data_IF_726696411115
#
_entry.id   IF_726696411115
#
_cell.length_a   1.000
_cell.length_b   1.000
_cell.length_c   1.000
_cell.angle_alpha   90.00
_cell.angle_beta   90.00
_cell.angle_gamma   90.00
#
_symmetry.space_group_name_H-M   'P 1'
#
loop_
_entity.id
_entity.type
_entity.pdbx_description
1 polymer ?
#
# COMPACT_ATOMS: atom_id res chain seq x y z
N UNK A 1 -6.55 -10.45 -18.52
CA UNK A 1 -6.58 -11.77 -17.69
C UNK A 1 -7.61 -12.66 -17.85
N UNK A 2 -7.07 -13.86 -17.40
CA UNK A 2 -8.13 -15.00 -17.34
C UNK A 2 -8.58 -14.92 -16.30
N UNK A 3 -10.14 -15.46 -16.40
CA UNK A 3 -11.37 -15.43 -15.31
C UNK A 3 -10.17 -16.82 -14.04
N UNK A 4 -9.48 -17.59 -14.65
CA UNK A 4 -8.50 -18.11 -13.55
C UNK A 4 -7.58 -17.41 -12.54
N UNK A 5 -7.03 -16.30 -13.28
CA UNK A 5 -6.15 -15.55 -12.43
C UNK A 5 -6.77 -14.66 -11.69
N UNK A 6 -8.23 -14.34 -11.76
CA UNK A 6 -8.83 -13.49 -10.73
C UNK A 6 -9.51 -14.19 -9.41
N UNK A 7 -9.86 -15.33 -9.68
CA UNK A 7 -9.92 -16.30 -8.50
C UNK A 7 -8.91 -16.26 -7.65
N UNK A 8 -7.66 -16.47 -8.64
CA UNK A 8 -6.50 -16.99 -8.05
C UNK A 8 -5.81 -15.73 -7.24
N UNK A 9 -5.88 -14.35 -7.61
CA UNK A 9 -5.85 -13.52 -6.75
C UNK A 9 -6.99 -12.95 -5.45
N UNK A 10 -8.18 -13.29 -5.93
CA UNK A 10 -9.52 -13.07 -4.84
C UNK A 10 -8.97 -14.04 -3.67
N UNK A 11 -8.45 -15.38 -3.77
CA UNK A 11 -8.43 -16.50 -2.99
C UNK A 11 -7.14 -16.34 -2.33
N UNK A 12 -5.53 -15.76 -2.83
CA UNK A 12 -4.63 -15.05 -1.72
C UNK A 12 -4.88 -13.94 -1.49
N UNK A 13 -5.64 -12.88 -1.49
CA UNK A 13 -5.86 -12.11 -0.83
C UNK A 13 -6.78 -12.26 0.13
N UNK A 14 -7.86 -13.37 0.09
CA UNK A 14 -8.82 -13.77 1.40
C UNK A 14 -7.51 -14.25 2.08
N UNK A 15 -7.09 -15.38 1.63
CA UNK A 15 -5.71 -16.33 2.45
C UNK A 15 -4.94 -15.19 3.50
N UNK A 16 -4.74 -14.30 2.81
CA UNK A 16 -3.77 -13.32 3.21
C UNK A 16 -4.91 -11.99 4.50
N UNK A 17 -5.99 -12.35 4.07
CA UNK A 17 -6.74 -11.95 5.19
C UNK A 17 -7.30 -12.14 6.52
N UNK A 18 -6.30 -13.55 6.37
CA UNK A 18 -6.10 -13.89 8.37
C UNK A 18 -5.22 -13.64 8.82
N UNK A 19 -4.20 -12.73 8.81
CA UNK A 19 -3.07 -12.55 9.39
C UNK A 19 -2.85 -12.88 10.78
N UNK A 20 -1.41 -13.45 10.62
CA UNK A 20 -0.96 -14.26 12.50
C UNK A 20 -1.00 -13.22 12.95
N UNK A 21 -1.47 -12.74 14.38
CA UNK A 21 -1.00 -11.62 14.72
C UNK A 21 0.55 -11.08 14.55
N UNK A 22 1.09 -10.18 14.55
CA UNK A 22 2.07 -9.51 14.88
C UNK A 22 3.02 -9.67 15.88
N UNK A 23 4.40 -10.42 15.64
CA UNK A 23 4.88 -10.85 16.56
C UNK A 23 6.12 -8.99 17.17
N UNK A 24 6.50 -9.24 18.75
CA UNK A 24 7.57 -8.74 19.16
C UNK A 24 8.23 -8.09 17.91
N UNK A 25 8.95 -9.35 17.02
CA UNK A 25 9.93 -8.81 16.02
C UNK A 25 9.49 -8.08 14.83
N UNK A 26 8.26 -7.83 14.59
CA UNK A 26 7.88 -7.92 13.14
C UNK A 26 7.56 -6.22 13.58
N UNK A 27 6.90 -5.70 14.93
CA UNK A 27 7.09 -4.79 15.11
C UNK A 27 8.25 -3.89 15.31
N UNK A 28 9.33 -4.77 16.14
CA UNK A 28 10.78 -3.65 15.79
C UNK A 28 11.27 -3.87 14.62
N UNK A 29 10.90 -4.17 13.23
CA UNK A 29 11.17 -4.01 12.02
C UNK A 29 10.44 -2.82 11.78
N UNK A 30 9.52 -1.92 12.06
CA UNK A 30 9.09 -0.99 11.57
C UNK A 30 9.05 0.07 12.49
N UNK A 31 9.28 -0.12 13.55
CA UNK A 31 10.32 1.12 14.99
C UNK A 31 11.62 1.17 14.30
N UNK A 32 12.34 0.48 14.19
CA UNK A 32 13.79 0.92 13.40
C UNK A 32 13.79 1.57 12.35
N UNK A 33 12.87 1.60 11.86
CA UNK A 33 12.58 2.56 10.36
C UNK A 33 11.79 3.76 10.52
N UNK A 34 10.63 3.74 11.19
CA UNK A 34 9.84 4.58 11.47
C UNK A 34 10.33 5.47 12.45
N UNK A 35 9.85 6.65 12.85
CA UNK A 35 9.68 8.00 14.01
C UNK A 35 8.90 7.73 14.67
N UNK A 36 8.62 7.85 16.07
CA UNK A 36 7.20 7.79 16.60
C UNK A 36 5.88 8.23 15.96
N UNK A 37 6.01 9.64 15.43
CA UNK A 37 5.06 9.93 14.67
C UNK A 37 4.30 9.18 13.32
N UNK A 38 5.38 8.48 12.60
CA UNK A 38 5.46 7.61 11.79
C UNK A 38 4.27 6.32 12.51
N UNK A 39 4.96 6.22 12.94
CA UNK A 39 5.25 4.59 14.00
C UNK A 39 3.55 4.68 14.12
N UNK A 40 2.98 6.16 14.77
CA UNK A 40 1.51 6.16 15.34
C UNK A 40 0.20 6.25 13.68
N UNK A 41 1.07 6.60 12.65
CA UNK A 41 0.73 5.97 11.57
C UNK A 41 0.42 4.40 10.96
N UNK A 42 1.49 4.37 11.23
CA UNK A 42 1.28 2.48 10.57
C UNK A 42 0.62 1.55 11.70
N UNK A 43 0.70 2.00 13.19
CA UNK A 43 -0.46 1.13 13.72
C UNK A 43 -1.93 1.62 13.63
N UNK A 44 -2.55 2.20 13.29
CA UNK A 44 -3.79 2.48 12.71
C UNK A 44 -4.00 2.05 11.23
N UNK A 45 -3.23 1.22 10.69
CA UNK A 45 -3.44 0.40 9.39
C UNK A 45 -3.98 -0.71 9.94
N UNK A 46 -5.03 -1.62 9.24
CA UNK A 46 -5.87 -2.63 9.86
C UNK A 46 -4.11 -3.97 9.74
N UNK A 47 -4.74 -4.90 10.73
CA UNK A 47 -3.68 -6.12 10.88
C UNK A 47 -2.70 -6.59 9.73
N UNK A 48 -3.50 -6.56 8.22
CA UNK A 48 -3.41 -7.26 7.69
C UNK A 48 -2.58 -6.40 6.52
N UNK A 49 -2.63 -5.38 6.82
CA UNK A 49 -2.25 -4.08 6.12
C UNK A 49 -1.02 -4.03 6.46
N UNK A 50 -0.90 -3.72 7.74
CA UNK A 50 0.54 -3.99 8.88
C UNK A 50 1.65 -5.01 8.42
N UNK A 51 1.17 -6.07 8.76
CA UNK A 51 1.44 -7.05 7.92
C UNK A 51 1.71 -7.41 6.21
N UNK A 52 1.36 -7.11 5.63
CA UNK A 52 1.23 -6.48 4.02
C UNK A 52 2.81 -5.81 3.94
N UNK A 53 2.44 -4.66 4.64
CA UNK A 53 3.90 -3.44 4.44
C UNK A 53 5.02 -4.30 5.30
N UNK A 54 4.89 -5.00 5.69
CA UNK A 54 6.50 -5.52 6.57
C UNK A 54 6.83 -6.50 5.18
N UNK A 55 5.99 -7.39 4.46
CA UNK A 55 6.34 -8.15 3.73
C UNK A 55 6.88 -7.71 2.64
N UNK A 56 6.03 -6.45 2.19
CA UNK A 56 6.83 -5.74 1.19
C UNK A 56 8.32 -5.03 1.90
N UNK A 57 8.38 -4.45 2.57
CA UNK A 57 9.88 -4.17 3.27
C UNK A 57 11.13 -5.38 3.44
N UNK A 58 10.70 -6.59 4.13
CA UNK A 58 11.27 -7.92 3.56
C UNK A 58 11.88 -8.04 2.59
N UNK A 59 10.94 -7.91 1.73
CA UNK A 59 11.18 -8.13 -0.10
C UNK A 59 12.00 -7.29 -0.41
N UNK A 60 12.05 -6.21 0.27
CA UNK A 60 13.19 -5.04 -0.16
C UNK A 60 14.49 -4.77 0.34
N UNK A 61 14.30 -5.47 1.38
CA UNK A 61 16.19 -5.26 2.05
C UNK A 61 16.35 -7.17 1.05
N UNK A 62 15.83 -8.25 1.47
CA UNK A 62 16.31 -9.07 0.63
C UNK A 62 16.50 -8.87 -1.10
N UNK A 63 16.12 -8.03 -1.65
CA UNK A 63 16.34 -7.53 -2.91
C UNK A 63 17.89 -6.51 -3.17
N UNK A 64 18.01 -6.04 -2.12
CA UNK A 64 19.83 -5.79 -1.77
C UNK A 64 19.45 -4.06 -2.05
N UNK A 65 18.12 -3.65 -2.08
CA UNK A 65 17.66 -2.13 -2.28
C UNK A 65 17.64 -1.39 -0.76
N UNK A 66 18.51 -0.54 -0.63
CA UNK A 66 18.92 -0.07 0.72
C UNK A 66 18.69 1.09 0.40
N UNK A 67 17.10 1.78 0.83
CA UNK A 67 17.35 2.92 0.48
C UNK A 67 16.02 3.68 2.01
N UNK A 68 16.62 4.41 2.91
CA UNK A 68 15.34 4.55 4.56
C UNK A 68 14.25 5.05 3.53
N UNK A 69 14.27 6.11 2.90
CA UNK A 69 12.60 6.41 2.11
C UNK A 69 11.85 5.34 1.44
N UNK A 70 12.57 4.57 1.04
CA UNK A 70 12.17 3.60 0.07
C UNK A 70 11.38 2.41 1.05
N UNK A 71 12.12 2.38 2.41
CA UNK A 71 11.57 1.62 3.43
C UNK A 71 10.71 2.53 3.76
N UNK A 72 10.66 3.31 4.35
CA UNK A 72 9.31 4.16 5.54
C UNK A 72 8.48 4.18 4.29
N UNK A 73 8.49 4.55 2.98
CA UNK A 73 7.46 4.17 1.96
C UNK A 73 6.72 2.84 2.01
N UNK A 74 7.45 1.85 1.66
CA UNK A 74 6.77 0.56 1.95
C UNK A 74 6.65 0.31 3.16
N UNK A 75 6.58 0.86 4.45
CA UNK A 75 5.98 0.52 5.67
C UNK A 75 4.59 1.27 5.69
N UNK A 76 4.04 2.76 4.77
CA UNK A 76 3.49 3.27 4.73
C UNK A 76 2.51 3.82 3.41
N UNK A 77 3.05 3.25 2.75
CA UNK A 77 2.21 3.12 1.29
C UNK A 77 0.71 2.96 1.08
N UNK A 78 0.38 2.40 1.89
CA UNK A 78 -1.32 1.88 2.53
C UNK A 78 -1.89 2.86 3.44
N UNK A 79 -1.56 3.59 3.91
CA UNK A 79 -2.21 4.31 5.19
C UNK A 79 -2.97 5.43 4.80
N UNK A 80 -3.28 5.81 3.26
CA UNK A 80 -4.16 6.34 3.40
C UNK A 80 -5.29 6.05 3.64
N UNK A 81 -5.37 4.21 3.81
CA UNK A 81 -6.38 3.52 3.96
C UNK A 81 -7.46 3.87 5.12
N UNK A 82 -6.24 4.55 6.43
CA UNK A 82 -7.13 4.64 7.34
C UNK A 82 -8.44 5.80 7.53
N UNK A 83 -8.23 6.47 6.78
CA UNK A 83 -9.55 7.63 6.81
C UNK A 83 -10.56 6.86 6.36
N UNK A 84 -11.01 5.95 5.60
CA UNK A 84 -11.85 4.84 5.50
C UNK A 84 -11.62 3.22 5.17
N UNK A 85 -11.50 2.85 6.91
CA UNK A 85 -11.19 1.39 6.73
C UNK A 85 -12.19 0.67 6.49
N UNK A 86 -11.98 -0.09 5.23
CA UNK A 86 -12.91 -0.75 4.32
C UNK A 86 -12.99 -1.79 4.99
N UNK A 87 -14.56 -2.77 5.35
CA UNK A 87 -14.69 -4.25 5.67
C UNK A 87 -13.96 -5.23 4.50
N UNK A 88 -13.93 -6.45 5.08
CA UNK A 88 -13.68 -7.47 4.35
C UNK A 88 -14.18 -7.52 2.47
N UNK A 89 -15.38 -7.45 2.80
CA UNK A 89 -16.22 -7.56 1.50
C UNK A 89 -15.91 -6.56 0.31
N UNK A 90 -15.84 -5.34 1.33
CA UNK A 90 -15.51 -4.18 0.53
C UNK A 90 -14.07 -4.45 -0.49
N UNK A 91 -12.98 -4.86 0.34
CA UNK A 91 -11.86 -4.69 -0.47
C UNK A 91 -12.02 -6.17 -1.55
N UNK A 92 -12.71 -7.00 -1.20
CA UNK A 92 -12.77 -7.87 -2.29
C UNK A 92 -13.72 -6.95 -3.69
N UNK A 93 -14.77 -6.36 -3.71
CA UNK A 93 -14.81 -4.85 -4.57
C UNK A 93 -13.72 -4.68 -5.47
N UNK A 94 -12.99 -4.36 -4.51
CA UNK A 94 -11.58 -3.61 -4.88
C UNK A 94 -11.07 -4.46 -6.15
N UNK A 95 -10.97 -5.71 -5.46
CA UNK A 95 -9.91 -6.70 -5.97
C UNK A 95 -10.70 -7.06 -7.69
N UNK A 96 -12.17 -6.93 -7.91
CA UNK A 96 -12.61 -7.89 -8.44
C UNK A 96 -12.57 -6.85 -9.68
N UNK A 97 -13.18 -5.46 -9.26
CA UNK A 97 -12.93 -4.59 -10.03
C UNK A 97 -11.57 -3.89 -10.62
N UNK A 98 -10.42 -4.53 -10.25
CA UNK A 98 -9.01 -4.11 -10.76
C UNK A 98 -9.07 -5.12 -11.74
N UNK A 99 -9.63 -6.56 -11.63
CA UNK A 99 -9.90 -7.26 -12.92
C UNK A 99 -10.87 -7.05 -13.95
N UNK A 100 -11.24 -6.24 -13.62
CA UNK A 100 -12.73 -6.23 -14.86
C UNK A 100 -12.18 -4.97 -15.13
N UNK A 101 -11.82 -3.80 -14.80
CA UNK A 101 -11.15 -2.30 -15.12
C UNK A 101 -9.88 -2.20 -14.68
N UNK A 102 -8.94 -2.27 -15.05
CA UNK A 102 -7.16 -2.27 -14.29
C UNK A 102 -7.27 -0.60 -14.41
N UNK A 103 -7.42 0.14 -15.43
CA UNK A 103 -7.51 1.34 -15.54
C UNK A 103 -7.94 2.37 -15.07
N UNK A 104 -9.51 1.78 -14.57
CA UNK A 104 -10.55 2.27 -14.22
C UNK A 104 -11.10 2.74 -12.73
N UNK A 105 -10.00 2.55 -11.99
CA UNK A 105 -9.94 2.89 -10.81
C UNK A 105 -9.60 4.23 -10.22
N UNK A 106 -9.11 5.24 -11.22
CA UNK A 106 -8.23 6.32 -11.22
C UNK A 106 -9.69 6.99 -11.15
N UNK A 107 -10.25 6.88 -12.03
CA UNK A 107 -11.83 8.10 -12.51
C UNK A 107 -12.72 8.01 -11.75
N UNK A 108 -12.98 7.33 -10.28
CA UNK A 108 -13.33 7.46 -9.50
C UNK A 108 -12.95 8.49 -8.04
N UNK A 109 -11.92 8.86 -8.18
CA UNK A 109 -11.06 9.89 -7.04
C UNK A 109 -12.00 11.47 -7.13
N UNK A 110 -12.88 11.33 -7.89
CA UNK A 110 -13.88 12.60 -8.35
C UNK A 110 -15.01 12.45 -7.53
N UNK A 111 -15.22 11.49 -7.01
CA UNK A 111 -16.74 10.78 -6.32
C UNK A 111 -16.40 11.08 -4.72
N UNK A 112 -16.99 10.90 -3.73
CA UNK A 112 -17.58 11.54 -2.62
C UNK A 112 -17.42 9.94 -2.00
N UNK A 113 -16.48 9.33 -1.27
CA UNK A 113 -16.14 8.22 -0.38
C UNK A 113 -17.34 8.05 0.37
N UNK A 114 -18.56 7.41 -0.59
CA UNK A 114 -19.72 7.17 0.58
C UNK A 114 -20.64 5.89 -0.31
N UNK A 115 -21.06 4.72 0.31
CA UNK A 115 -22.31 3.91 0.49
C UNK A 115 -21.58 2.68 -0.46
N UNK A 116 -21.96 2.46 -1.69
CA UNK A 116 -21.73 1.14 -2.60
C UNK A 116 -19.64 1.57 -3.27
N UNK A 117 -20.08 3.12 -3.94
CA UNK A 117 -18.24 3.76 -3.67
C UNK A 117 -17.39 3.70 -3.21
N UNK A 118 -17.99 3.83 -1.81
CA UNK A 118 -16.62 3.81 -1.13
C UNK A 118 -14.99 3.07 -1.96
N UNK A 119 -15.31 1.72 -1.72
CA UNK A 119 -13.75 1.01 -1.71
C UNK A 119 -13.24 1.40 -3.06
N UNK A 120 -14.30 1.77 -3.90
CA UNK A 120 -13.43 2.61 -5.39
C UNK A 120 -12.65 3.56 -5.00
N UNK A 121 -13.42 4.78 -4.35
CA UNK A 121 -13.09 5.62 -4.09
C UNK A 121 -11.78 5.58 -3.23
N UNK A 122 -11.56 5.21 -2.16
CA UNK A 122 -10.64 4.42 -1.03
C UNK A 122 -9.58 3.91 -2.10
N UNK A 123 -9.71 2.72 -2.90
CA UNK A 123 -8.57 2.84 -3.72
C UNK A 123 -7.92 3.48 -4.69
N UNK A 124 -9.07 4.83 -5.50
CA UNK A 124 -8.04 5.66 -6.02
C UNK A 124 -7.29 6.51 -5.12
N UNK A 125 -8.12 6.71 -3.85
CA UNK A 125 -7.51 8.22 -3.32
C UNK A 125 -6.41 7.90 -2.35
N UNK A 126 -6.47 6.44 -1.72
CA UNK A 126 -5.38 6.52 -0.03
C UNK A 126 -4.00 6.38 -1.04
N UNK A 127 -3.41 6.52 -2.22
CA UNK A 127 -2.00 6.81 -2.25
C UNK A 127 -1.84 8.35 -2.10
N UNK A 128 -2.62 9.50 -2.69
CA UNK A 128 -2.72 11.01 -2.24
C UNK A 128 -3.32 11.32 -0.91
N UNK A 129 -4.39 10.73 -0.30
CA UNK A 129 -4.14 10.70 1.24
C UNK A 129 -3.03 10.24 2.00
N UNK A 130 -2.92 9.08 1.44
CA UNK A 130 -1.81 8.24 2.44
C UNK A 130 -0.29 9.57 2.31
N UNK A 131 -0.11 9.91 1.49
CA UNK A 131 1.43 10.92 1.28
C UNK A 131 1.02 12.04 2.08
N UNK A 132 -0.42 12.78 1.79
CA UNK A 132 -0.93 13.75 2.75
C UNK A 132 -0.05 13.28 3.88
N UNK A 133 -0.94 12.18 4.72
CA UNK A 133 -0.70 11.78 6.15
C UNK A 133 0.84 12.07 6.81
N UNK A 134 1.60 11.16 5.68
CA UNK A 134 2.64 10.81 5.76
C UNK A 134 3.94 12.50 5.87
N UNK A 135 3.40 13.10 5.02
CA UNK A 135 4.52 14.85 4.65
C UNK A 135 4.01 15.32 6.31
N UNK A 136 2.38 15.04 7.02
CA UNK A 136 2.13 15.76 8.09
C UNK A 136 3.19 14.82 9.32
N UNK A 137 3.64 13.90 9.07
CA UNK A 137 4.14 12.98 10.36
C UNK A 137 5.75 12.68 9.84
N UNK A 138 6.06 13.88 9.07
CA UNK A 138 7.00 14.38 8.85
C UNK A 138 7.90 13.27 8.23
N UNK A 139 7.78 12.66 7.14
CA UNK A 139 8.18 11.90 5.87
C UNK A 139 9.09 13.10 5.18
N UNK A 140 10.14 12.52 4.35
CA UNK A 140 10.93 13.08 3.51
C UNK A 140 9.11 13.30 2.02
N UNK A 141 9.60 14.41 1.32
CA UNK A 141 9.35 14.82 0.16
C UNK A 141 9.11 13.72 -1.00
N UNK A 142 10.32 13.03 -0.70
CA UNK A 142 10.87 11.55 -1.79
C UNK A 142 9.92 10.40 -1.26
N UNK A 143 10.08 10.18 0.01
CA UNK A 143 9.22 8.76 0.92
C UNK A 143 7.95 9.21 0.33
N UNK A 144 6.80 10.42 0.84
CA UNK A 144 5.81 10.98 -0.13
C UNK A 144 5.70 10.71 -1.11
N UNK A 145 6.52 10.96 -2.32
CA UNK A 145 6.40 10.77 -3.58
C UNK A 145 6.16 9.43 -3.90
N UNK A 146 7.11 8.82 -3.28
CA UNK A 146 7.19 6.86 -3.37
C UNK A 146 5.30 6.70 -3.37
N UNK A 147 5.00 7.09 -1.81
CA UNK A 147 3.70 6.47 -1.41
C UNK A 147 2.47 6.92 -1.87
N UNK A 148 2.18 8.21 -2.61
CA UNK A 148 1.42 8.98 -3.83
C UNK A 148 1.85 7.72 -4.82
N UNK A 149 2.59 7.72 -5.10
CA UNK A 149 2.70 7.28 -6.57
C UNK A 149 2.88 5.91 -6.89
N UNK A 150 2.51 4.89 -5.54
CA UNK A 150 3.08 2.78 -5.94
C UNK A 150 2.02 2.44 -6.70
N UNK A 151 0.89 2.87 -6.95
CA UNK A 151 0.03 2.88 -7.95
C UNK A 151 -0.30 3.52 -9.28
N UNK A 152 0.96 3.92 -9.58
CA UNK A 152 0.89 4.74 -10.73
C UNK A 152 1.09 3.34 -11.76
N UNK A 153 1.10 3.74 -13.18
CA UNK A 153 2.17 2.94 -13.90
C UNK A 153 3.51 2.70 -14.11
N UNK A 154 3.37 1.67 -13.90
CA UNK A 154 5.08 1.38 -13.69
C UNK A 154 5.95 2.51 -14.64
N UNK A 155 6.78 3.32 -14.36
CA UNK A 155 7.58 4.13 -15.25
C UNK A 155 9.02 3.32 -15.37
N UNK A 156 9.49 3.22 -16.50
CA UNK A 156 11.06 3.06 -16.54
C UNK A 156 11.62 4.17 -16.55
N UNK A 157 12.20 4.97 -15.64
CA UNK A 157 12.74 5.90 -15.01
C UNK A 157 14.02 5.93 -14.40
N UNK A 158 15.35 6.44 -15.34
CA UNK A 158 16.65 6.38 -14.97
C UNK A 158 17.06 7.14 -13.84
N UNK A 159 16.45 8.21 -12.97
CA UNK A 159 16.57 8.76 -11.94
C UNK A 159 16.15 8.20 -10.68
N UNK A 160 16.91 8.50 -9.62
CA UNK A 160 16.57 7.87 -8.19
C UNK A 160 15.26 7.42 -7.49
N UNK A 161 14.27 8.43 -7.74
CA UNK A 161 12.87 8.32 -7.53
C UNK A 161 12.32 7.30 -7.91
N UNK A 162 12.60 7.12 -9.82
CA UNK A 162 12.03 6.33 -10.24
C UNK A 162 12.33 4.72 -9.87
N UNK A 163 13.74 4.88 -9.51
CA UNK A 163 13.91 3.08 -9.33
C UNK A 163 13.30 2.54 -8.51
N UNK A 164 13.45 3.91 -7.21
CA UNK A 164 12.78 3.32 -5.94
C UNK A 164 11.49 3.11 -6.32
N UNK A 165 10.78 3.69 -6.87
CA UNK A 165 9.48 3.39 -7.08
C UNK A 165 8.70 2.31 -7.96
N UNK A 166 10.10 1.99 -8.72
CA UNK A 166 9.97 0.60 -9.51
C UNK A 166 10.34 -0.85 -8.47
N UNK A 167 10.95 -0.25 -7.72
CA UNK A 167 11.30 -1.60 -6.41
C UNK A 167 10.21 -1.89 -5.36
N UNK A 168 9.66 -0.83 -5.16
CA UNK A 168 8.23 -0.83 -4.24
C UNK A 168 7.48 -1.58 -4.79
N UNK A 169 6.85 -0.77 -5.99
CA UNK A 169 5.71 -1.45 -7.26
C UNK A 169 6.24 -3.28 -7.10
N UNK A 170 7.46 -3.55 -7.53
CA UNK A 170 7.56 -4.78 -7.96
C UNK A 170 7.86 -5.76 -6.36
N UNK A 171 8.14 -4.78 -5.19
CA UNK A 171 7.87 -5.78 -4.18
C UNK A 171 5.97 -6.08 -3.57
N UNK A 172 5.69 -4.77 -3.70
CA UNK A 172 4.09 -4.95 -3.81
C UNK A 172 3.59 -5.94 -4.45
N UNK A 173 3.88 -5.66 -5.60
CA UNK A 173 2.99 -6.88 -6.73
C UNK A 173 3.41 -8.51 -6.24
N UNK A 174 4.07 -8.56 -5.28
CA UNK A 174 4.65 -10.25 -4.73
C UNK A 174 3.69 -10.43 -3.58
N UNK A 175 2.84 -9.88 -3.56
CA UNK A 175 2.09 -9.75 -2.29
C UNK A 175 0.67 -9.19 -2.02
#
# INVERSE_FOLDING_TARGET
MSISSVIYRTRQFVQALHPRALTEADLAQAQAMLSPKQMILFSRLQPSEQFHSLRVLTTLQSGGVNHPDLFIAALLHDIGKIRYPLRLWQRIIIVLSKAIWPDGTQAWGKYQPQGWRLPLVVAALHPAWGAELALNAGVSPLASNLIRRHQDTICSGKDLESRLLAALQKADLQH
#
